data_IF_459831742785
#
_entry.id   IF_459831742785
#
_cell.length_a   1.000
_cell.length_b   1.000
_cell.length_c   1.000
_cell.angle_alpha   90.00
_cell.angle_beta   90.00
_cell.angle_gamma   90.00
#
_symmetry.space_group_name_H-M   'P 1'
#
loop_
_entity.id
_entity.type
_entity.pdbx_description
1 polymer ?
#
# COMPACT_ATOMS: atom_id res chain seq x y z
N UNK A 1 55.31 -51.57 63.91
CA UNK A 1 54.69 -52.29 62.66
C UNK A 1 54.01 -50.80 61.82
N UNK A 2 53.94 -50.79 60.50
CA UNK A 2 53.57 -49.57 60.12
C UNK A 2 52.60 -49.63 59.06
N UNK A 3 51.42 -48.20 59.49
CA UNK A 3 50.76 -47.52 58.70
C UNK A 3 48.94 -48.19 58.83
N UNK A 4 48.55 -47.54 59.33
CA UNK A 4 47.18 -46.49 58.82
C UNK A 4 46.90 -47.03 57.21
N UNK A 5 45.46 -47.25 57.32
CA UNK A 5 44.53 -46.95 56.43
C UNK A 5 43.34 -46.42 57.07
N UNK A 6 43.24 -45.15 57.35
CA UNK A 6 42.25 -44.29 57.74
C UNK A 6 41.29 -44.20 56.85
N UNK A 7 39.78 -44.78 56.52
CA UNK A 7 39.21 -44.28 55.47
C UNK A 7 38.57 -43.17 55.71
N UNK A 8 39.31 -42.41 55.37
CA UNK A 8 38.66 -40.72 55.67
C UNK A 8 37.16 -40.33 54.58
N UNK A 9 36.29 -40.47 55.57
CA UNK A 9 34.89 -40.17 55.16
C UNK A 9 34.86 -38.78 54.37
N UNK A 10 34.24 -38.55 53.09
CA UNK A 10 34.16 -37.47 52.68
C UNK A 10 33.57 -36.70 53.29
N UNK A 11 34.25 -34.85 53.56
CA UNK A 11 33.88 -33.68 54.01
C UNK A 11 32.83 -33.56 53.42
N UNK A 12 31.75 -32.74 54.12
CA UNK A 12 30.82 -32.43 53.55
C UNK A 12 30.40 -31.32 52.04
N UNK A 13 31.87 -30.66 51.97
CA UNK A 13 32.32 -30.20 51.09
C UNK A 13 32.49 -31.01 49.64
N UNK A 14 32.86 -31.86 49.62
CA UNK A 14 33.14 -33.22 48.38
C UNK A 14 31.46 -33.10 48.02
N UNK A 15 31.23 -34.00 48.85
CA UNK A 15 29.18 -34.36 48.69
C UNK A 15 28.73 -33.19 47.92
N UNK A 16 28.80 -32.07 48.39
CA UNK A 16 28.16 -30.66 47.79
C UNK A 16 28.61 -30.58 46.10
N UNK A 17 29.64 -31.13 45.95
CA UNK A 17 30.85 -30.50 44.83
C UNK A 17 30.33 -31.57 43.70
N UNK A 18 30.23 -33.27 44.40
CA UNK A 18 29.38 -34.02 43.58
C UNK A 18 28.35 -34.08 43.34
N UNK A 19 27.50 -33.53 44.44
CA UNK A 19 26.24 -32.98 43.78
C UNK A 19 25.68 -31.83 42.62
N UNK A 20 26.54 -30.62 43.17
CA UNK A 20 27.17 -29.78 41.94
C UNK A 20 27.27 -30.29 40.19
N UNK A 21 28.47 -31.43 40.27
CA UNK A 21 28.45 -31.97 39.10
C UNK A 21 27.13 -32.92 38.75
N UNK A 22 26.77 -33.50 39.97
CA UNK A 22 25.51 -34.77 39.01
C UNK A 22 24.18 -33.33 38.65
N UNK A 23 24.01 -32.39 38.81
CA UNK A 23 22.88 -31.08 38.84
C UNK A 23 23.22 -30.37 37.42
N UNK A 24 25.09 -30.73 37.04
CA UNK A 24 25.60 -30.10 36.28
C UNK A 24 25.21 -31.04 34.77
N UNK A 25 25.20 -32.67 35.27
CA UNK A 25 24.89 -33.52 34.41
C UNK A 25 23.35 -34.09 34.28
N UNK A 26 22.49 -33.33 34.80
CA UNK A 26 21.29 -33.46 34.40
C UNK A 26 20.68 -31.99 33.94
N UNK A 27 21.35 -31.44 33.13
CA UNK A 27 20.41 -30.58 32.28
C UNK A 27 20.05 -31.29 30.88
N UNK A 28 18.49 -31.52 31.04
CA UNK A 28 18.07 -32.55 29.50
C UNK A 28 18.36 -31.79 28.79
N UNK A 29 19.60 -32.13 27.71
CA UNK A 29 19.27 -31.78 26.49
C UNK A 29 17.94 -31.27 26.17
N UNK A 30 17.66 -30.09 25.59
CA UNK A 30 16.28 -29.58 24.96
C UNK A 30 15.68 -30.71 23.85
N UNK A 31 14.86 -31.02 24.08
CA UNK A 31 13.71 -31.77 23.46
C UNK A 31 14.06 -31.63 21.90
N UNK A 32 14.49 -32.89 21.24
CA UNK A 32 14.92 -32.51 20.05
C UNK A 32 13.65 -32.60 19.46
N UNK A 33 13.18 -31.14 18.46
CA UNK A 33 11.96 -31.27 17.63
C UNK A 33 12.03 -32.32 16.71
N UNK A 34 11.07 -32.87 16.64
CA UNK A 34 10.82 -33.98 15.26
C UNK A 34 10.65 -33.46 14.16
N UNK A 35 11.19 -34.48 13.23
CA UNK A 35 11.42 -34.13 11.85
C UNK A 35 9.91 -33.33 11.40
N UNK A 36 8.99 -33.56 11.62
CA UNK A 36 7.64 -32.96 11.40
C UNK A 36 7.49 -31.92 11.43
N UNK A 37 7.89 -31.10 13.16
CA UNK A 37 7.79 -30.25 13.57
C UNK A 37 9.13 -29.35 12.58
N UNK A 38 10.55 -29.70 12.19
CA UNK A 38 11.13 -28.74 11.98
C UNK A 38 11.02 -28.25 10.18
N UNK A 39 9.98 -29.90 9.91
CA UNK A 39 9.59 -29.08 8.39
C UNK A 39 8.52 -28.14 8.73
N UNK A 40 7.58 -28.03 9.39
CA UNK A 40 6.28 -27.36 9.65
C UNK A 40 6.92 -26.10 9.47
N UNK A 41 7.71 -25.83 10.80
CA UNK A 41 8.54 -24.84 10.73
C UNK A 41 9.23 -23.84 10.06
N UNK A 42 10.04 -24.82 8.81
CA UNK A 42 10.17 -23.91 7.38
C UNK A 42 9.11 -23.82 6.56
N UNK A 43 8.20 -24.80 6.60
CA UNK A 43 6.99 -23.97 5.28
C UNK A 43 6.27 -22.94 5.85
N UNK A 44 5.74 -22.78 7.17
CA UNK A 44 5.79 -21.53 7.79
C UNK A 44 6.61 -20.32 7.41
N UNK A 45 7.97 -20.78 7.88
CA UNK A 45 8.75 -19.29 7.44
C UNK A 45 8.36 -18.88 5.87
N UNK A 46 9.20 -20.10 5.05
CA UNK A 46 8.75 -19.77 3.82
C UNK A 46 7.72 -18.91 3.38
N UNK A 47 6.60 -19.60 3.99
CA UNK A 47 4.90 -18.81 3.25
C UNK A 47 4.73 -17.22 3.97
N UNK A 48 5.31 -17.32 5.16
CA UNK A 48 5.23 -15.74 5.49
C UNK A 48 6.34 -15.31 4.67
N UNK A 49 7.61 -15.29 4.32
CA UNK A 49 8.56 -14.60 3.32
C UNK A 49 7.60 -14.52 2.09
N UNK A 50 7.11 -15.89 1.39
CA UNK A 50 6.41 -15.42 0.02
C UNK A 50 4.95 -14.50 0.68
N UNK A 51 4.67 -14.28 1.37
CA UNK A 51 4.07 -13.06 1.63
C UNK A 51 4.22 -11.73 1.69
N UNK A 52 5.51 -11.85 2.08
CA UNK A 52 6.29 -9.97 2.30
C UNK A 52 6.66 -10.04 1.04
N UNK A 53 7.75 -10.66 0.40
CA UNK A 53 7.46 -10.72 -0.83
C UNK A 53 6.79 -10.57 -1.93
N UNK A 54 5.33 -11.03 -2.08
CA UNK A 54 4.39 -11.07 -2.91
C UNK A 54 3.76 -10.04 -3.07
N UNK A 55 3.98 -9.14 -1.69
CA UNK A 55 3.12 -7.88 -1.56
C UNK A 55 3.05 -7.05 -2.63
N UNK A 56 3.63 -6.32 -3.23
CA UNK A 56 3.15 -5.52 -4.29
C UNK A 56 2.25 -6.37 -5.84
N UNK A 57 2.75 -7.73 -6.00
CA UNK A 57 2.00 -8.65 -7.01
C UNK A 57 0.63 -8.89 -6.17
N UNK A 58 0.63 -9.21 -5.08
CA UNK A 58 -0.84 -9.22 -4.21
C UNK A 58 -1.64 -8.25 -4.50
N UNK A 59 -1.19 -6.59 -4.35
CA UNK A 59 -1.93 -6.13 -4.04
C UNK A 59 -2.29 -5.79 -5.39
N UNK A 60 -1.67 -5.93 -6.54
CA UNK A 60 -1.87 -5.48 -8.05
C UNK A 60 -3.40 -6.63 -8.27
N UNK A 61 -3.00 -8.24 -7.76
CA UNK A 61 -3.89 -9.11 -8.63
C UNK A 61 -5.04 -9.13 -7.62
N UNK A 62 -4.96 -8.80 -6.20
CA UNK A 62 -6.43 -7.74 -5.62
C UNK A 62 -7.35 -6.80 -6.41
N UNK A 63 -5.99 -5.59 -6.95
CA UNK A 63 -6.87 -4.57 -7.50
C UNK A 63 -7.48 -4.95 -9.04
N UNK A 64 -6.84 -5.54 -9.55
CA UNK A 64 -6.93 -6.41 -11.01
C UNK A 64 -8.67 -7.52 -10.84
N UNK A 65 -8.48 -8.63 -9.80
CA UNK A 65 -9.62 -9.34 -9.55
C UNK A 65 -10.24 -8.17 -9.00
N UNK A 66 -10.60 -7.51 -9.03
CA UNK A 66 -11.70 -6.62 -8.38
C UNK A 66 -12.42 -5.59 -9.35
N UNK A 67 -11.55 -5.26 -10.19
CA UNK A 67 -11.80 -4.59 -11.59
C UNK A 67 -12.45 -5.88 -12.59
N UNK A 68 -12.24 -7.08 -12.85
CA UNK A 68 -13.27 -8.13 -13.27
C UNK A 68 -14.23 -7.96 -12.72
N UNK A 69 -14.43 -8.85 -11.96
CA UNK A 69 -15.31 -8.98 -10.67
C UNK A 69 -16.58 -8.35 -10.87
N UNK A 70 -15.85 -6.42 -9.76
CA UNK A 70 -16.76 -5.91 -9.52
C UNK A 70 -17.28 -4.84 -9.92
N UNK A 71 -16.41 -4.30 -11.34
CA UNK A 71 -16.50 -3.13 -12.78
C UNK A 71 -16.94 -3.77 -13.32
N UNK A 72 -16.90 -5.48 -13.68
CA UNK A 72 -17.61 -5.93 -15.03
C UNK A 72 -16.62 -5.74 -15.76
N UNK A 73 -15.24 -5.00 -15.76
CA UNK A 73 -14.47 -4.60 -16.75
C UNK A 73 -13.69 -5.53 -17.22
N UNK A 74 -13.03 -5.34 -18.11
CA UNK A 74 -12.01 -6.53 -19.12
C UNK A 74 -10.77 -5.29 -19.81
N UNK A 75 -9.64 -6.30 -19.90
CA UNK A 75 -8.30 -5.06 -20.42
C UNK A 75 -8.91 -4.19 -20.78
N UNK A 76 -8.11 -2.64 -21.08
CA UNK A 76 -8.17 -1.65 -21.79
C UNK A 76 -9.82 -0.89 -21.34
N UNK A 77 -10.52 -1.27 -20.79
CA UNK A 77 -11.74 -0.74 -20.68
C UNK A 77 -10.80 0.46 -19.05
N UNK A 78 -11.73 1.73 -19.25
CA UNK A 78 -11.39 2.92 -18.23
C UNK A 78 -12.60 2.47 -17.39
N UNK A 79 -12.07 1.89 -15.73
CA UNK A 79 -12.72 2.67 -14.59
C UNK A 79 -12.08 4.06 -13.96
N UNK A 80 -13.34 4.36 -13.34
CA UNK A 80 -13.27 5.83 -12.75
C UNK A 80 -14.41 5.60 -11.86
N UNK A 81 -14.44 7.03 -10.76
CA UNK A 81 -15.10 7.35 -9.98
C UNK A 81 -16.15 9.01 -10.37
N UNK A 82 -16.81 9.17 -10.47
CA UNK A 82 -17.21 9.99 -10.94
C UNK A 82 -17.59 11.46 -9.81
N UNK A 83 -17.15 10.89 -8.61
CA UNK A 83 -17.55 12.16 -7.32
C UNK A 83 -15.81 10.93 -6.10
N UNK A 84 -15.81 11.97 -5.76
CA UNK A 84 -14.88 12.15 -4.55
C UNK A 84 -15.22 10.89 -3.76
N UNK A 85 -14.02 9.91 -3.43
CA UNK A 85 -14.09 8.56 -3.20
C UNK A 85 -14.71 8.40 -1.88
N UNK A 86 -15.69 7.67 -1.57
CA UNK A 86 -16.51 6.92 -0.33
C UNK A 86 -15.59 5.29 0.38
N UNK A 87 -16.32 5.20 1.21
CA UNK A 87 -16.01 3.71 2.01
C UNK A 87 -16.12 2.80 0.44
N UNK A 88 -17.21 2.86 -0.40
CA UNK A 88 -16.73 1.59 -1.39
C UNK A 88 -15.78 1.35 -2.12
N UNK A 89 -15.08 2.83 -2.23
CA UNK A 89 -13.70 2.49 -2.53
C UNK A 89 -12.88 1.53 -1.73
N UNK A 90 -12.45 0.43 -1.50
CA UNK A 90 -12.11 -0.43 -1.02
C UNK A 90 -10.33 -0.98 -1.86
N UNK A 91 -9.66 0.21 -2.55
CA UNK A 91 -7.63 0.01 -2.77
C UNK A 91 -6.80 0.26 -1.26
N UNK A 92 -5.64 0.05 -1.50
CA UNK A 92 -4.96 0.54 -0.25
C UNK A 92 -5.07 2.13 -0.20
N UNK A 93 -5.31 2.73 1.21
CA UNK A 93 -5.46 4.20 1.10
C UNK A 93 -6.03 5.26 0.46
N UNK A 94 -6.98 4.88 -0.02
CA UNK A 94 -7.97 5.59 -1.64
C UNK A 94 -7.70 7.17 -0.74
N UNK A 95 -7.53 8.26 -1.43
CA UNK A 95 -7.57 9.52 -1.09
C UNK A 95 -9.37 9.68 -1.54
N UNK A 96 -10.14 10.49 -0.70
CA UNK A 96 -11.72 11.13 -0.28
C UNK A 96 -11.58 12.49 -1.52
N UNK A 97 -10.42 13.02 -1.76
CA UNK A 97 -10.59 14.29 -2.07
C UNK A 97 -10.75 14.49 -3.68
N UNK A 98 -10.36 13.27 -4.78
CA UNK A 98 -9.80 13.02 -5.88
C UNK A 98 -10.59 12.65 -6.93
N UNK A 99 -11.02 12.46 -7.91
CA UNK A 99 -11.27 11.57 -9.04
C UNK A 99 -10.26 10.50 -9.28
N UNK A 100 -10.68 9.55 -9.27
CA UNK A 100 -9.58 8.49 -9.43
C UNK A 100 -10.17 7.86 -11.20
N UNK A 101 -8.99 7.25 -11.61
CA UNK A 101 -8.92 7.09 -13.23
C UNK A 101 -8.18 5.47 -12.88
N UNK A 102 -8.72 4.38 -12.88
CA UNK A 102 -7.76 3.23 -13.64
C UNK A 102 -8.36 2.15 -14.52
N UNK A 103 -6.97 1.91 -14.86
CA UNK A 103 -7.32 0.86 -16.22
C UNK A 103 -6.07 0.25 -15.79
N UNK A 104 -6.48 -1.74 -16.15
CA UNK A 104 -5.61 -2.75 -16.57
C UNK A 104 -5.58 -2.52 -18.09
N UNK A 105 -3.59 -3.32 -18.15
CA UNK A 105 -3.81 -3.35 -19.49
C UNK A 105 -2.57 -4.94 -19.66
N UNK A 106 -2.84 -5.59 -20.69
CA UNK A 106 -2.17 -6.65 -20.81
C UNK A 106 -1.09 -6.62 -22.38
N UNK A 107 0.42 -6.92 -21.87
CA UNK A 107 1.05 -6.92 -23.01
C UNK A 107 1.35 -8.34 -23.93
N UNK A 108 0.67 -8.93 -23.37
CA UNK A 108 1.15 -10.78 -24.10
C UNK A 108 0.92 -10.84 -25.53
N UNK A 109 -0.30 -10.28 -26.37
CA UNK A 109 -1.02 -9.84 -27.25
C UNK A 109 0.02 -9.07 -28.22
N UNK A 110 0.92 -8.35 -27.17
CA UNK A 110 1.74 -7.29 -28.02
C UNK A 110 1.53 -5.79 -27.17
N UNK A 111 2.45 -4.61 -27.44
CA UNK A 111 2.10 -3.33 -27.67
C UNK A 111 0.17 -2.87 -27.52
N UNK A 112 0.08 -1.92 -26.24
CA UNK A 112 -0.94 -1.37 -25.96
C UNK A 112 -0.70 0.32 -26.17
N UNK A 113 -1.37 0.69 -26.42
CA UNK A 113 -1.55 2.20 -26.47
C UNK A 113 -2.18 3.18 -25.44
N UNK A 114 -1.96 4.34 -24.85
CA UNK A 114 -2.13 4.80 -23.71
C UNK A 114 -2.25 6.54 -24.11
N UNK A 115 -3.62 6.92 -24.90
CA UNK A 115 -3.78 7.97 -25.50
C UNK A 115 -4.34 8.93 -24.53
N UNK A 116 -3.26 10.22 -23.92
CA UNK A 116 -3.93 10.49 -22.88
C UNK A 116 -3.94 12.23 -23.67
N UNK A 117 -5.47 12.51 -23.01
CA UNK A 117 -6.02 14.11 -23.93
C UNK A 117 -5.21 14.93 -23.37
N UNK A 118 -4.77 16.23 -24.56
CA UNK A 118 -4.29 17.61 -23.93
C UNK A 118 -4.96 18.22 -23.11
N UNK A 119 -4.62 18.40 -22.02
CA UNK A 119 -5.12 19.45 -20.77
C UNK A 119 -5.78 20.66 -20.99
N UNK A 120 -6.99 21.00 -20.76
CA UNK A 120 -7.87 22.50 -21.12
C UNK A 120 -7.94 23.07 -19.73
N UNK A 121 -9.73 22.76 -19.31
CA UNK A 121 -10.07 23.75 -18.39
C UNK A 121 -9.89 22.71 -17.15
N UNK A 122 -10.11 21.04 -17.75
CA UNK A 122 -9.29 19.99 -16.56
C UNK A 122 -8.46 19.17 -17.47
N UNK A 123 -7.68 18.57 -16.46
CA UNK A 123 -6.18 17.47 -17.00
C UNK A 123 -6.20 16.10 -15.86
N UNK A 124 -5.64 15.51 -16.73
CA UNK A 124 -4.79 14.42 -15.95
C UNK A 124 -3.54 14.52 -15.01
N UNK A 125 -3.87 13.08 -14.16
CA UNK A 125 -2.53 13.19 -13.86
C UNK A 125 -1.93 11.79 -12.96
N UNK A 126 -1.40 11.55 -13.60
CA UNK A 126 -0.76 10.21 -12.59
C UNK A 126 0.36 9.25 -13.31
N UNK A 127 0.02 7.85 -13.03
CA UNK A 127 1.66 7.16 -13.77
C UNK A 127 0.91 5.74 -14.32
N UNK A 128 1.85 5.70 -15.30
CA UNK A 128 1.83 4.30 -15.97
C UNK A 128 2.55 3.24 -15.00
N UNK A 129 2.69 2.23 -14.76
CA UNK A 129 2.64 1.39 -13.24
C UNK A 129 2.46 -0.28 -13.52
N UNK A 130 4.11 -1.04 -13.40
CA UNK A 130 3.78 -2.35 -13.59
C UNK A 130 3.33 -3.67 -12.78
N UNK A 131 3.11 -4.27 -12.78
CA UNK A 131 2.39 -5.13 -11.77
C UNK A 131 3.13 -5.55 -10.29
N UNK A 132 4.71 -5.43 -10.69
CA UNK A 132 5.54 -4.92 -9.25
C UNK A 132 5.45 -3.48 -8.74
N UNK A 133 4.14 -2.62 -8.71
CA UNK A 133 3.89 -1.22 -8.19
C UNK A 133 5.11 -0.40 -8.87
N UNK A 134 5.95 -0.89 -9.58
CA UNK A 134 7.00 -0.07 -10.08
C UNK A 134 6.38 1.35 -11.11
N UNK A 135 6.84 2.30 -10.69
CA UNK A 135 6.08 3.44 -11.79
C UNK A 135 7.06 3.79 -12.98
N UNK A 136 6.66 3.46 -14.19
CA UNK A 136 6.87 3.71 -15.39
C UNK A 136 7.47 5.16 -15.98
N UNK A 137 6.30 5.83 -15.82
CA UNK A 137 6.46 6.95 -16.77
C UNK A 137 5.02 8.00 -16.11
N UNK A 138 5.26 9.27 -15.91
CA UNK A 138 4.16 10.01 -15.62
C UNK A 138 3.31 10.74 -16.72
N UNK A 139 2.70 10.74 -16.43
CA UNK A 139 1.29 11.60 -17.35
C UNK A 139 0.28 12.62 -16.83
N UNK A 140 0.12 13.25 -18.03
CA UNK A 140 -0.89 14.55 -18.48
C UNK A 140 0.14 15.93 -17.46
N UNK A 141 -0.73 16.42 -16.95
CA UNK A 141 -0.14 18.48 -16.76
C UNK A 141 1.26 18.44 -16.53
N UNK A 142 1.45 17.33 -15.43
CA UNK A 142 3.02 17.71 -14.67
C UNK A 142 3.70 16.24 -15.14
N UNK A 143 3.16 15.22 -16.49
CA UNK A 143 3.87 14.29 -16.65
C UNK A 143 4.84 14.50 -18.01
N UNK A 144 5.34 13.76 -18.53
CA UNK A 144 5.60 13.61 -19.74
C UNK A 144 5.34 14.43 -20.98
N UNK A 145 4.36 14.34 -20.73
CA UNK A 145 3.63 15.41 -22.16
C UNK A 145 3.13 16.25 -21.71
N UNK A 146 3.76 17.23 -20.73
CA UNK A 146 3.91 18.57 -20.14
C UNK A 146 2.26 19.09 -20.01
N UNK A 147 0.87 18.22 -19.79
CA UNK A 147 -0.09 18.34 -20.35
C UNK A 147 -0.68 18.75 -22.04
N UNK A 148 0.11 18.92 -23.03
CA UNK A 148 -0.12 18.92 -24.31
C UNK A 148 -0.56 17.78 -24.89
N UNK A 149 -1.02 16.67 -23.87
CA UNK A 149 -1.64 15.12 -24.66
C UNK A 149 -0.40 14.31 -24.90
N UNK A 150 -0.38 12.63 -25.36
CA UNK A 150 0.37 11.86 -25.47
C UNK A 150 0.07 11.16 -26.03
N UNK A 151 0.84 10.20 -26.51
CA UNK A 151 0.24 8.61 -26.87
C UNK A 151 1.62 7.39 -26.65
N UNK A 152 1.17 6.97 -25.33
CA UNK A 152 2.25 6.39 -24.76
C UNK A 152 2.28 4.89 -25.25
N UNK A 153 3.09 4.54 -25.69
CA UNK A 153 3.13 2.88 -26.59
C UNK A 153 3.80 2.50 -25.39
N UNK A 154 3.52 1.43 -24.37
CA UNK A 154 3.30 0.14 -23.10
C UNK A 154 3.88 -1.34 -24.25
N UNK A 155 5.38 -1.01 -23.83
CA UNK A 155 5.70 -2.73 -24.71
C UNK A 155 5.80 -3.70 -24.00
N UNK A 156 5.72 -4.88 -24.52
CA UNK A 156 5.87 -6.12 -23.33
C UNK A 156 7.43 -5.94 -22.92
N UNK A 157 7.69 -7.12 -22.04
CA UNK A 157 8.82 -7.19 -21.80
C UNK A 157 9.51 -7.87 -23.03
N UNK A 158 10.91 -7.53 -23.14
CA UNK A 158 12.09 -8.15 -24.73
C UNK A 158 11.28 -7.44 -25.63
N UNK A 159 10.41 -6.64 -25.68
CA UNK A 159 10.09 -6.21 -26.95
C UNK A 159 11.52 -5.36 -27.57
N UNK A 160 11.41 -6.07 -29.08
CA UNK A 160 12.37 -5.57 -29.76
C UNK A 160 11.67 -5.27 -31.56
N UNK A 161 10.96 -4.56 -31.88
CA UNK A 161 9.91 -4.39 -32.61
C UNK A 161 9.97 -3.08 -33.12
N UNK A 162 9.85 -2.85 -34.06
CA UNK A 162 9.98 -0.70 -34.21
C UNK A 162 9.00 -0.37 -33.58
N UNK A 163 9.00 0.85 -33.33
CA UNK A 163 7.64 1.68 -32.55
C UNK A 163 7.55 2.82 -33.59
N UNK A 164 6.43 2.64 -33.93
CA UNK A 164 5.89 3.46 -34.56
C UNK A 164 6.22 5.49 -34.02
N UNK A 165 6.13 6.19 -35.50
CA UNK A 165 6.23 7.45 -35.33
C UNK A 165 5.36 7.85 -34.66
N UNK A 166 5.31 9.02 -33.84
CA UNK A 166 4.32 9.84 -33.05
C UNK A 166 3.67 9.18 -31.69
N UNK A 167 4.64 7.71 -30.90
CA UNK A 167 4.59 7.70 -29.79
C UNK A 167 5.52 7.47 -28.63
N UNK A 168 5.23 7.85 -27.53
CA UNK A 168 6.39 7.45 -26.33
C UNK A 168 6.43 6.27 -26.44
N UNK A 169 7.48 5.24 -26.05
CA UNK A 169 7.78 4.33 -25.74
C UNK A 169 8.02 4.15 -24.48
N UNK A 170 7.18 2.80 -23.76
CA UNK A 170 7.26 3.04 -22.32
C UNK A 170 7.58 1.17 -22.16
N UNK A 171 8.73 0.70 -21.93
CA UNK A 171 8.86 -0.11 -21.49
C UNK A 171 8.60 -0.74 -20.51
N UNK A 172 7.98 -1.76 -20.59
CA UNK A 172 7.39 -2.61 -18.92
C UNK A 172 8.47 -4.22 -18.93
N UNK A 173 8.80 -4.48 -17.69
CA UNK A 173 9.13 -5.46 -17.31
C UNK A 173 8.43 -7.02 -16.96
N UNK A 174 6.96 -6.55 -17.17
CA UNK A 174 5.45 -7.39 -16.64
C UNK A 174 4.79 -7.22 -17.94
N UNK A 175 4.29 -8.29 -17.75
CA UNK A 175 3.31 -8.77 -18.89
C UNK A 175 1.86 -7.62 -18.39
N UNK A 176 1.08 -7.92 -16.59
CA UNK A 176 0.12 -6.58 -16.45
C UNK A 176 0.85 -5.88 -15.96
N UNK A 177 -0.10 -4.95 -16.54
CA UNK A 177 -0.03 -3.31 -15.57
C UNK A 177 -1.00 -2.56 -15.64
N UNK A 178 -0.66 -1.43 -14.80
CA UNK A 178 -1.89 -0.47 -14.77
C UNK A 178 -1.48 0.68 -14.37
N UNK A 179 -2.54 1.44 -14.49
CA UNK A 179 -2.63 2.82 -13.75
C UNK A 179 -3.64 3.22 -12.67
N UNK A 180 -3.47 4.79 -12.42
CA UNK A 180 -3.82 5.27 -11.44
C UNK A 180 -3.91 6.32 -11.99
N UNK A 181 -4.26 7.43 -12.76
CA UNK A 181 -4.47 8.83 -13.10
C UNK A 181 -5.77 9.49 -11.96
N UNK A 182 -5.42 10.79 -12.18
CA UNK A 182 -6.56 11.55 -11.02
C UNK A 182 -7.08 12.59 -12.07
N UNK A 183 -8.07 12.93 -11.86
CA UNK A 183 -8.20 13.95 -12.99
C UNK A 183 -8.67 15.70 -12.00
N UNK A 184 -7.62 16.26 -12.67
CA UNK A 184 -7.51 17.86 -12.25
C UNK A 184 -8.34 18.88 -12.71
N UNK A 185 -9.41 19.28 -11.54
CA UNK A 185 -10.25 20.24 -11.92
C UNK A 185 -9.84 21.91 -11.48
N UNK A 186 -10.46 22.79 -11.41
CA UNK A 186 -9.96 24.00 -11.29
C UNK A 186 -10.45 23.91 -9.54
N UNK A 187 -11.64 23.44 -9.27
CA UNK A 187 -12.24 23.00 -7.78
C UNK A 187 -13.01 21.93 -7.71
N UNK A 188 -13.33 21.99 -6.70
CA UNK A 188 -13.73 20.30 -5.90
C UNK A 188 -15.45 20.70 -5.95
N UNK A 189 -15.98 21.48 -6.72
CA UNK A 189 -17.16 22.32 -6.62
C UNK A 189 -17.64 21.23 -7.65
N UNK A 190 -19.31 20.65 -7.63
CA UNK A 190 -20.12 19.76 -8.55
C UNK A 190 -19.72 20.01 -9.87
N UNK A 191 -19.89 21.16 -10.50
CA UNK A 191 -19.78 21.47 -11.59
C UNK A 191 -18.32 21.53 -12.06
N UNK A 192 -17.25 21.59 -11.26
CA UNK A 192 -15.64 21.71 -11.97
C UNK A 192 -15.64 19.97 -12.26
N UNK A 193 -16.14 19.22 -11.18
CA UNK A 193 -15.66 18.04 -11.31
C UNK A 193 -16.85 17.17 -12.51
N UNK A 194 -17.99 17.49 -12.56
CA UNK A 194 -18.82 17.36 -13.77
C UNK A 194 -18.15 17.08 -15.46
N UNK A 195 -17.37 18.44 -15.36
CA UNK A 195 -16.87 18.94 -16.34
C UNK A 195 -15.53 17.88 -16.65
N UNK A 196 -14.81 17.73 -15.26
CA UNK A 196 -13.38 16.76 -14.82
C UNK A 196 -13.87 15.38 -15.40
N UNK A 197 -15.05 14.79 -15.40
CA UNK A 197 -15.49 13.85 -15.82
C UNK A 197 -15.82 13.36 -17.68
N UNK A 198 -16.38 14.74 -17.77
CA UNK A 198 -16.36 14.92 -19.19
C UNK A 198 -15.02 14.67 -20.30
N UNK A 199 -14.50 15.88 -19.71
CA UNK A 199 -12.74 15.70 -20.19
C UNK A 199 -12.16 14.24 -20.44
N UNK A 200 -12.28 13.83 -19.01
CA UNK A 200 -11.69 11.93 -19.29
C UNK A 200 -12.36 11.16 -20.01
N UNK A 201 -13.57 11.58 -20.92
CA UNK A 201 -13.99 10.68 -21.81
C UNK A 201 -13.05 10.73 -23.33
N UNK A 202 -12.56 11.69 -23.25
CA UNK A 202 -11.37 11.82 -24.04
C UNK A 202 -10.38 10.82 -24.29
N UNK A 203 -10.10 10.16 -23.16
CA UNK A 203 -9.35 9.63 -23.10
C UNK A 203 -9.35 7.74 -23.46
N UNK A 204 -8.07 7.10 -24.10
CA UNK A 204 -8.33 5.98 -24.88
C UNK A 204 -7.19 5.25 -24.38
N UNK A 205 -7.59 3.85 -24.10
CA UNK A 205 -6.49 2.68 -24.36
C UNK A 205 -6.89 1.61 -25.05
N UNK A 206 -6.12 0.88 -26.12
CA UNK A 206 -6.29 0.38 -26.70
C UNK A 206 -4.79 -0.49 -27.65
N UNK A 207 -4.81 -1.81 -28.05
CA UNK A 207 -4.05 -2.60 -28.72
C UNK A 207 -3.55 -1.79 -30.16
N UNK A 208 -2.39 -1.79 -30.07
CA UNK A 208 -1.67 -1.00 -31.28
C UNK A 208 -1.98 -2.60 -32.22
N UNK A 209 -2.41 -1.55 -33.31
CA UNK A 209 -2.70 -2.70 -34.89
C UNK A 209 -4.21 -3.54 -35.14
N UNK A 210 -4.98 -3.41 -34.04
CA UNK A 210 -6.35 -4.30 -33.84
C UNK A 210 -7.39 -3.21 -34.41
N UNK A 211 -8.18 -4.62 -35.20
CA UNK A 211 -9.23 -4.17 -35.86
C UNK A 211 -10.37 -3.30 -35.21
N UNK A 212 -10.25 -1.81 -35.29
CA UNK A 212 -10.91 -0.97 -34.57
C UNK A 212 -9.97 -0.43 -33.50
N UNK A 213 -8.90 -0.27 -34.07
CA UNK A 213 -7.09 0.12 -32.98
C UNK A 213 -7.39 1.73 -32.92
N UNK A 214 -8.50 2.31 -32.43
CA UNK A 214 -8.59 4.05 -32.08
C UNK A 214 -9.95 4.25 -31.07
N UNK A 215 -10.64 2.98 -31.05
CA UNK A 215 -12.18 3.10 -30.29
C UNK A 215 -11.16 2.50 -28.69
N UNK A 216 -11.49 3.71 -28.44
CA UNK A 216 -11.82 3.36 -26.64
C UNK A 216 -12.05 2.34 -25.75
N UNK A 217 -11.50 1.45 -24.50
CA UNK A 217 -12.04 0.67 -24.11
C UNK A 217 -13.59 1.24 -23.28
N UNK A 218 -14.82 0.57 -22.69
CA UNK A 218 -15.89 1.39 -22.18
C UNK A 218 -15.28 2.28 -21.01
N UNK A 219 -16.26 3.07 -20.88
CA UNK A 219 -15.88 3.93 -19.42
C UNK A 219 -16.60 3.41 -17.91
N UNK A 220 -16.34 3.17 -17.33
CA UNK A 220 -17.27 2.44 -16.57
C UNK A 220 -16.97 2.62 -14.68
N UNK A 221 -18.23 3.84 -14.38
CA UNK A 221 -18.41 4.57 -13.29
C UNK A 221 -18.51 3.47 -12.25
N UNK A 222 -17.78 4.16 -10.70
CA UNK A 222 -17.65 3.20 -9.72
C UNK A 222 -17.79 4.25 -8.39
N UNK A 223 -18.65 4.95 -8.68
CA UNK A 223 -18.71 6.14 -7.87
C UNK A 223 -19.93 5.51 -6.95
N UNK A 224 -20.81 4.96 -7.48
CA UNK A 224 -22.01 3.69 -6.65
C UNK A 224 -21.30 2.50 -5.95
N UNK A 225 -20.57 2.07 -6.40
CA UNK A 225 -20.72 0.45 -6.70
C UNK A 225 -19.34 0.22 -5.26
N UNK A 226 -19.16 -1.04 -4.78
CA UNK A 226 -18.20 -1.63 -4.18
C UNK A 226 -17.02 -1.69 -4.64
N UNK A 227 -15.70 -1.59 -4.86
CA UNK A 227 -14.35 -1.87 -5.70
C UNK A 227 -13.42 -2.57 -4.41
N UNK A 228 -14.00 -4.11 -4.55
CA UNK A 228 -13.34 -5.17 -2.77
C UNK A 228 -11.57 -4.87 -3.32
N UNK A 229 -11.11 -4.27 -3.92
CA UNK A 229 -9.55 -4.36 -3.66
C UNK A 229 -8.20 -4.75 -2.87
N UNK A 230 -8.56 -4.99 -1.89
CA UNK A 230 -8.21 -5.02 -0.96
C UNK A 230 -7.45 -6.43 -0.96
N UNK A 231 -6.30 -7.23 -0.74
CA UNK A 231 -5.21 -8.48 -0.39
C UNK A 231 -6.51 -9.09 0.68
N UNK A 232 -6.96 -10.45 0.95
CA UNK A 232 -6.99 -11.47 1.80
C UNK A 232 -5.90 -11.84 2.33
N UNK A 233 -5.55 -12.24 3.87
CA UNK A 233 -4.85 -12.65 4.48
C UNK A 233 -5.51 -13.76 5.03
N UNK A 234 -5.71 -15.00 3.99
CA UNK A 234 -6.19 -16.07 4.25
C UNK A 234 -5.17 -16.89 3.29
N UNK A 235 -5.39 -18.68 3.19
CA UNK A 235 -5.29 -19.02 2.27
C UNK A 235 -4.85 -18.95 1.01
N UNK A 236 -6.14 -17.96 0.64
CA UNK A 236 -6.42 -18.33 -1.11
C UNK A 236 -5.51 -16.67 -1.43
N UNK A 237 -4.28 -16.19 -0.31
CA UNK A 237 -3.48 -15.25 -0.62
C UNK A 237 -2.53 -16.24 -1.81
N UNK A 238 -1.78 -17.81 -1.29
CA UNK A 238 -1.27 -17.91 -2.31
C UNK A 238 -1.58 -18.76 -3.17
N UNK A 239 -2.85 -18.85 -3.65
CA UNK A 239 -3.24 -19.00 -5.07
C UNK A 239 -3.30 -17.77 -5.84
N UNK A 240 -3.58 -16.65 -5.14
CA UNK A 240 -3.26 -15.21 -6.12
C UNK A 240 -1.43 -15.44 -6.47
N UNK A 241 -0.67 -15.82 -5.18
CA UNK A 241 0.57 -15.18 -5.39
C UNK A 241 1.20 -16.41 -6.90
N UNK A 242 1.02 -17.62 -6.59
CA UNK A 242 1.11 -18.76 -7.51
C UNK A 242 0.76 -18.12 -8.91
N UNK A 243 -0.74 -17.73 -9.27
CA UNK A 243 -1.05 -17.08 -10.46
C UNK A 243 0.22 -16.11 -11.26
N UNK A 244 0.26 -15.28 -10.00
CA UNK A 244 1.13 -13.97 -10.01
C UNK A 244 2.80 -14.24 -10.96
N UNK A 245 2.87 -15.60 -10.05
CA UNK A 245 4.48 -16.08 -10.92
C UNK A 245 4.21 -17.10 -11.77
N UNK A 246 3.42 -17.49 -11.95
CA UNK A 246 2.91 -17.86 -13.66
C UNK A 246 2.91 -16.85 -14.41
N UNK A 247 2.08 -15.41 -14.15
CA UNK A 247 1.62 -14.89 -15.56
C UNK A 247 3.47 -13.88 -15.39
N UNK A 248 3.95 -13.45 -14.85
CA UNK A 248 5.17 -12.19 -14.67
C UNK A 248 6.51 -12.71 -15.17
N UNK A 249 7.17 -12.37 -15.64
CA UNK A 249 8.58 -12.57 -16.19
C UNK A 249 9.28 -12.90 -14.46
N UNK A 250 10.00 -13.52 -14.37
CA UNK A 250 11.14 -14.03 -13.52
C UNK A 250 11.86 -13.24 -13.53
N UNK A 251 12.42 -11.94 -12.54
CA UNK A 251 13.36 -11.16 -12.89
C UNK A 251 14.89 -11.66 -11.70
N UNK A 252 15.80 -11.54 -12.32
CA UNK A 252 17.02 -11.95 -11.67
C UNK A 252 17.43 -11.89 -10.18
N UNK A 253 17.05 -10.30 -9.59
CA UNK A 253 16.92 -10.51 -8.11
C UNK A 253 15.86 -12.21 -7.38
N UNK A 254 14.72 -12.37 -8.08
CA UNK A 254 13.96 -12.76 -7.38
C UNK A 254 14.62 -14.49 -7.48
N UNK A 255 15.66 -15.15 -8.55
CA UNK A 255 15.67 -16.25 -8.81
C UNK A 255 15.97 -17.40 -7.03
N UNK A 256 16.78 -17.02 -6.32
CA UNK A 256 17.22 -17.56 -5.41
C UNK A 256 15.56 -17.70 -4.36
N UNK A 257 15.24 -16.58 -4.61
CA UNK A 257 13.83 -16.75 -3.25
C UNK A 257 12.74 -17.84 -3.72
N UNK A 258 12.61 -17.85 -5.41
CA UNK A 258 12.02 -18.91 -5.75
C UNK A 258 11.89 -20.35 -5.74
N UNK A 259 13.70 -20.20 -5.29
CA UNK A 259 14.37 -21.53 -4.86
C UNK A 259 13.50 -21.97 -3.72
N UNK A 260 13.32 -21.03 -2.65
CA UNK A 260 12.30 -21.71 -1.26
C UNK A 260 10.74 -21.80 -1.42
N UNK A 261 10.46 -20.99 -2.24
CA UNK A 261 8.93 -21.01 -2.98
C UNK A 261 7.94 -22.31 -3.18
N UNK A 262 9.03 -23.14 -4.35
CA UNK A 262 9.16 -24.27 -5.07
C UNK A 262 8.41 -24.82 -3.66
N UNK A 263 8.82 -25.04 -2.09
CA UNK A 263 8.88 -26.30 -1.53
C UNK A 263 7.22 -25.87 -1.45
N UNK A 264 6.88 -24.76 -1.56
CA UNK A 264 5.29 -24.48 -1.29
C UNK A 264 4.66 -24.67 -2.04
N UNK A 265 5.01 -25.20 -3.62
CA UNK A 265 4.36 -25.87 -4.67
C UNK A 265 4.25 -24.68 -5.22
N UNK A 266 4.97 -23.20 -5.14
CA UNK A 266 4.61 -21.94 -6.26
C UNK A 266 5.86 -21.83 -6.86
N UNK A 267 5.42 -21.93 -8.32
CA UNK A 267 7.08 -21.57 -9.21
C UNK A 267 6.25 -21.75 -10.62
N UNK A 268 7.38 -21.63 -11.91
CA UNK A 268 6.43 -20.92 -12.74
C UNK A 268 6.03 -22.36 -13.86
N UNK A 269 6.93 -23.18 -13.48
CA UNK A 269 6.21 -24.74 -14.09
C UNK A 269 5.52 -25.34 -13.33
N UNK A 270 5.37 -25.16 -12.00
CA UNK A 270 4.64 -25.65 -11.05
C UNK A 270 2.72 -25.43 -10.77
N UNK A 271 2.31 -26.68 -10.40
CA UNK A 271 0.85 -26.53 -10.23
C UNK A 271 0.27 -26.60 -8.68
N UNK A 272 0.11 -25.52 -8.65
CA UNK A 272 0.03 -24.99 -7.28
C UNK A 272 -1.55 -25.88 -6.51
N UNK A 273 -1.22 -26.73 -6.28
CA UNK A 273 -2.06 -27.62 -5.24
C UNK A 273 -2.00 -28.21 -3.68
N UNK A 274 -1.85 -27.22 -3.12
CA UNK A 274 -1.85 -27.90 -1.71
C UNK A 274 -2.62 -28.49 -0.75
N UNK A 275 -2.32 -29.35 0.23
CA UNK A 275 -3.30 -30.28 0.82
C UNK A 275 -4.18 -29.57 1.81
N UNK A 276 -5.55 -30.15 2.32
CA UNK A 276 -5.96 -29.51 3.59
C UNK A 276 -5.07 -29.32 4.64
N UNK A 277 -3.67 -29.85 5.02
CA UNK A 277 -2.93 -29.65 6.05
C UNK A 277 -1.92 -28.39 5.73
N UNK A 278 -1.42 -28.60 4.60
CA UNK A 278 -1.33 -27.44 3.76
C UNK A 278 -1.64 -25.98 3.60
N UNK A 279 -3.23 -26.30 3.22
CA UNK A 279 -4.00 -24.88 3.24
C UNK A 279 -4.13 -24.45 4.65
N UNK A 280 -4.25 -25.54 5.81
CA UNK A 280 -4.07 -24.75 7.22
C UNK A 280 -3.10 -23.93 7.70
N UNK A 281 -1.84 -24.44 7.15
CA UNK A 281 -0.81 -23.98 7.60
C UNK A 281 0.08 -22.70 6.68
N UNK A 282 -0.63 -22.34 5.64
CA UNK A 282 -0.90 -21.03 4.42
C UNK A 282 -1.96 -20.28 5.35
N UNK A 283 -3.34 -20.38 5.41
CA UNK A 283 -3.87 -19.80 6.04
C UNK A 283 -3.23 -19.21 7.36
N UNK A 284 -2.37 -19.74 8.60
CA UNK A 284 -1.68 -19.44 9.69
C UNK A 284 -1.12 -17.89 8.89
N UNK A 285 -0.01 -18.79 8.31
CA UNK A 285 1.04 -17.44 7.55
C UNK A 285 0.72 -16.39 7.20
N UNK A 286 -0.51 -16.55 6.31
CA UNK A 286 -1.17 -15.43 5.82
C UNK A 286 -1.31 -14.49 6.81
N UNK A 287 -2.06 -14.64 7.91
CA UNK A 287 -2.80 -13.81 9.24
C UNK A 287 -1.28 -13.45 10.27
N UNK A 288 -0.62 -14.20 9.77
CA UNK A 288 1.09 -13.82 10.88
C UNK A 288 1.65 -12.68 10.12
N UNK A 289 1.61 -12.86 8.82
CA UNK A 289 1.95 -12.00 7.53
C UNK A 289 1.51 -10.79 7.51
N UNK A 290 0.15 -10.70 7.99
CA UNK A 290 -0.91 -9.06 8.14
C UNK A 290 -0.37 -8.75 8.90
N UNK A 291 -0.23 -9.31 10.31
CA UNK A 291 0.03 -8.68 11.71
C UNK A 291 1.70 -8.27 11.96
N UNK A 292 2.53 -8.99 11.04
CA UNK A 292 3.80 -8.54 10.81
C UNK A 292 3.54 -7.21 10.03
N UNK A 293 2.77 -7.25 8.74
CA UNK A 293 2.84 -6.22 7.71
C UNK A 293 1.85 -4.59 8.32
N UNK A 294 0.90 -5.04 8.80
CA UNK A 294 0.40 -3.85 10.03
C UNK A 294 1.45 -3.24 11.26
N UNK A 295 2.11 -4.09 11.82
CA UNK A 295 2.93 -3.64 12.74
C UNK A 295 3.99 -2.86 12.13
N UNK A 296 4.77 -3.50 10.56
CA UNK A 296 5.56 -2.76 10.15
C UNK A 296 4.94 -1.41 9.34
N UNK A 297 3.95 -1.51 9.00
CA UNK A 297 3.61 -0.29 8.15
C UNK A 297 3.31 0.63 8.97
N UNK A 298 2.83 0.54 10.06
CA UNK A 298 2.72 1.36 11.85
C UNK A 298 3.62 1.89 12.35
N UNK A 299 5.00 1.38 11.87
CA UNK A 299 5.99 2.06 12.60
C UNK A 299 7.51 2.46 11.86
N UNK A 300 7.01 2.20 10.08
CA UNK A 300 7.93 2.77 9.16
C UNK A 300 7.55 4.18 8.98
N UNK A 301 8.55 4.65 7.52
CA UNK A 301 8.71 5.93 7.50
C UNK A 301 9.34 6.39 8.54
N UNK A 302 9.88 7.81 8.52
CA UNK A 302 10.79 8.49 9.66
C UNK A 302 9.72 9.71 10.00
N UNK A 303 9.69 9.39 11.26
CA UNK A 303 9.23 10.70 11.85
C UNK A 303 9.10 12.46 11.31
N UNK A 304 8.34 13.21 11.13
CA UNK A 304 8.71 14.08 10.59
C UNK A 304 8.69 15.52 11.38
N UNK A 305 8.05 15.20 12.29
CA UNK A 305 8.88 16.68 13.39
C UNK A 305 9.27 15.84 14.58
N UNK A 306 10.48 15.15 14.84
CA UNK A 306 10.79 14.48 15.39
C UNK A 306 11.09 14.79 17.27
N UNK A 307 10.72 13.66 18.40
CA UNK A 307 10.26 14.08 19.34
C UNK A 307 9.51 15.14 19.77
N UNK A 308 8.72 15.56 18.76
CA UNK A 308 7.57 16.91 19.29
C UNK A 308 6.15 16.58 18.81
N UNK A 309 5.81 15.08 17.51
CA UNK A 309 5.07 14.93 17.20
C UNK A 309 5.07 12.85 16.53
N UNK A 310 3.59 13.01 16.50
CA UNK A 310 3.84 11.75 16.28
C UNK A 310 3.19 10.88 14.71
N UNK A 311 3.60 12.30 14.29
CA UNK A 311 3.05 12.11 12.63
C UNK A 311 4.71 11.36 11.80
N UNK A 312 4.20 10.66 10.84
CA UNK A 312 5.36 10.03 10.15
C UNK A 312 5.30 10.06 8.63
N UNK A 313 6.11 9.84 7.67
CA UNK A 313 6.13 10.03 6.20
C UNK A 313 5.92 8.49 6.16
N UNK A 314 5.22 7.96 4.77
CA UNK A 314 4.28 6.75 4.59
C UNK A 314 5.66 5.33 4.69
N UNK A 315 6.69 5.61 4.14
CA UNK A 315 7.72 5.11 4.14
C UNK A 315 8.53 5.99 4.17
N UNK A 316 10.07 5.85 3.97
CA UNK A 316 11.43 6.48 4.16
C UNK A 316 11.43 7.29 2.70
N UNK A 317 11.82 8.56 2.46
CA UNK A 317 11.56 9.08 1.36
C UNK A 317 12.83 8.98 0.82
N UNK A 318 14.10 9.15 1.50
CA UNK A 318 15.45 8.59 0.66
C UNK A 318 15.77 7.56 0.02
N UNK A 319 14.74 6.43 1.09
CA UNK A 319 15.08 4.85 0.10
C UNK A 319 13.92 4.76 -0.86
N UNK A 320 13.16 5.48 -0.60
CA UNK A 320 12.25 5.73 -1.61
C UNK A 320 12.47 5.78 -3.38
N UNK A 321 13.29 7.52 -2.76
CA UNK A 321 13.43 8.06 -3.66
C UNK A 321 15.18 7.38 -4.71
N UNK A 322 16.07 6.82 -3.84
CA UNK A 322 17.07 6.42 -4.27
C UNK A 322 16.89 5.28 -5.13
N UNK A 323 15.68 4.24 -4.63
CA UNK A 323 15.80 3.48 -5.87
C UNK A 323 14.89 3.57 -6.81
N UNK A 324 14.27 4.84 -7.03
CA UNK A 324 13.13 4.76 -7.77
C UNK A 324 11.70 4.20 -7.46
N UNK A 325 11.66 4.12 -6.23
CA UNK A 325 10.30 3.36 -5.84
C UNK A 325 10.45 1.77 -5.83
N UNK A 326 12.19 1.00 -6.37
CA UNK A 326 11.75 -0.09 -6.32
C UNK A 326 11.96 -0.81 -5.37
N UNK A 327 12.47 -0.39 -4.19
CA UNK A 327 13.33 -0.46 -2.61
C UNK A 327 14.68 -1.41 -2.85
N UNK A 328 15.20 -1.63 -4.55
CA UNK A 328 16.49 -2.30 -5.00
C UNK A 328 17.37 -0.88 -5.05
N UNK A 329 18.72 -0.84 -4.01
CA UNK A 329 19.97 -0.33 -3.46
C UNK A 329 20.82 0.33 -5.06
N UNK A 330 21.00 1.01 -5.40
CA UNK A 330 21.94 1.18 -6.17
C UNK A 330 23.05 -0.08 -6.42
N UNK A 331 23.22 -0.35 -5.05
CA UNK A 331 24.13 -1.29 -4.50
C UNK A 331 23.67 -3.05 -4.66
N UNK A 332 22.46 -3.08 -5.06
CA UNK A 332 21.77 -4.50 -5.14
C UNK A 332 21.13 -4.91 -4.15
N UNK A 333 20.97 -3.97 -3.03
CA UNK A 333 20.57 -4.41 -1.50
C UNK A 333 19.08 -4.29 -2.10
N UNK A 334 18.78 -5.41 -1.85
CA UNK A 334 16.66 -5.27 -1.62
C UNK A 334 16.13 -4.91 -0.36
N UNK A 335 15.55 -4.25 -0.45
CA UNK A 335 14.90 -3.50 1.11
C UNK A 335 13.24 -4.40 1.26
N UNK A 336 13.50 -5.86 1.65
CA UNK A 336 12.17 -6.69 1.04
C UNK A 336 11.16 -6.45 2.57
N UNK A 337 11.52 -5.92 3.43
CA UNK A 337 10.26 -5.59 4.54
C UNK A 337 10.04 -4.04 4.47
N UNK A 338 10.46 -3.61 4.31
CA UNK A 338 10.45 -1.93 3.97
C UNK A 338 9.39 -2.00 2.25
N UNK A 339 9.35 -2.79 1.78
CA UNK A 339 9.15 -2.50 0.29
C UNK A 339 7.55 -3.60 1.11
N UNK A 340 7.71 -4.32 1.73
CA UNK A 340 6.51 -5.25 2.20
C UNK A 340 5.60 -4.32 2.84
N UNK A 341 5.84 -3.29 3.77
CA UNK A 341 5.21 -2.36 4.19
C UNK A 341 4.54 -1.19 3.67
N UNK A 342 5.25 -0.83 2.78
CA UNK A 342 4.88 0.22 1.80
C UNK A 342 3.60 -0.56 1.22
N UNK A 343 3.68 -1.39 0.52
CA UNK A 343 2.72 -2.30 -0.45
C UNK A 343 1.82 -2.23 0.05
N UNK A 344 1.72 -3.00 1.61
CA UNK A 344 0.38 -3.59 2.14
C UNK A 344 -0.75 -2.42 2.32
N UNK A 345 -0.20 -0.98 2.40
CA UNK A 345 -1.09 0.05 2.74
C UNK A 345 -0.90 1.11 1.49
N UNK A 346 -0.06 1.12 0.62
CA UNK A 346 -0.22 1.89 -0.34
C UNK A 346 0.09 1.10 -1.89
N UNK A 347 -0.35 1.76 -3.39
CA UNK A 347 -0.08 1.25 -4.57
C UNK A 347 0.76 1.90 -4.85
N UNK A 348 0.68 2.17 -6.47
CA UNK A 348 2.37 3.01 -6.78
C UNK A 348 2.22 4.33 -6.74
N UNK A 349 2.91 4.92 -6.61
CA UNK A 349 2.73 6.26 -6.41
C UNK A 349 2.87 7.32 -8.10
N UNK A 350 3.32 8.52 -8.03
CA UNK A 350 3.44 9.01 -8.95
C UNK A 350 4.83 9.10 -8.76
N UNK A 351 5.98 8.72 -9.93
CA UNK A 351 6.86 9.07 -9.95
C UNK A 351 7.87 10.62 -8.90
N UNK A 352 8.72 10.36 -8.35
CA UNK A 352 9.09 11.38 -7.70
C UNK A 352 9.63 12.72 -8.61
N UNK A 353 9.98 13.74 -8.70
CA UNK A 353 9.59 14.59 -7.12
C UNK A 353 7.61 14.67 -7.27
N UNK A 354 7.20 14.42 -6.01
CA UNK A 354 5.69 14.38 -6.24
C UNK A 354 5.35 15.73 -5.96
N UNK A 355 4.22 16.04 -6.42
CA UNK A 355 3.43 17.92 -5.92
C UNK A 355 2.82 17.46 -4.33
N UNK A 356 2.80 16.31 -3.85
CA UNK A 356 2.11 16.20 -2.22
C UNK A 356 3.11 16.43 -1.35
N UNK A 357 2.55 15.70 -0.03
CA UNK A 357 3.07 15.16 1.40
C UNK A 357 1.85 14.66 1.94
N UNK A 358 2.59 13.52 2.34
CA UNK A 358 1.82 12.47 2.84
C UNK A 358 2.42 12.47 4.88
N UNK A 359 1.71 12.36 5.42
CA UNK A 359 1.85 11.88 6.73
C UNK A 359 0.98 11.03 7.46
N UNK A 360 1.17 10.03 8.06
CA UNK A 360 0.54 9.00 8.60
C UNK A 360 0.13 9.18 10.52
N UNK A 361 -0.54 9.03 10.68
CA UNK A 361 -0.48 8.88 12.56
C UNK A 361 -1.56 7.87 12.90
N UNK A 362 -0.84 6.88 13.48
CA UNK A 362 -1.85 5.51 14.56
C UNK A 362 -1.80 5.54 15.83
N UNK A 363 -1.34 7.04 16.48
CA UNK A 363 -1.77 6.96 17.76
C UNK A 363 -1.78 8.69 18.65
N UNK A 364 -2.31 8.98 19.34
CA UNK A 364 -2.26 9.98 20.22
C UNK A 364 -0.90 10.22 20.51
N UNK A 365 -0.81 12.27 20.65
CA UNK A 365 0.62 12.67 21.39
C UNK A 365 0.76 11.80 22.39
N UNK A 366 -0.16 11.34 23.63
CA UNK A 366 0.66 10.59 24.48
C UNK A 366 1.13 8.60 24.29
N UNK A 367 1.10 8.96 22.60
CA UNK A 367 1.32 7.26 22.33
C UNK A 367 0.49 6.17 22.26
N UNK A 368 -0.34 6.83 22.61
CA UNK A 368 -2.37 5.91 22.51
C UNK A 368 -2.53 5.29 20.85
N UNK A 369 -2.69 4.24 20.88
CA UNK A 369 -3.06 3.86 19.18
C UNK A 369 -4.12 3.78 19.42
N UNK A 370 -5.02 4.54 18.67
CA UNK A 370 -6.34 5.21 18.19
C UNK A 370 -6.95 4.06 17.53
N UNK A 371 -8.36 3.82 18.36
CA UNK A 371 -9.18 2.80 19.26
C UNK A 371 -10.71 3.26 18.38
N UNK A 372 -11.24 3.41 17.67
CA UNK A 372 -12.38 3.55 16.50
C UNK A 372 -13.77 3.74 17.62
N UNK A 373 -13.50 3.29 18.74
CA UNK A 373 -14.75 3.71 19.76
C UNK A 373 -14.94 4.62 20.76
N UNK A 374 -13.49 5.25 20.64
CA UNK A 374 -13.05 6.58 21.41
C UNK A 374 -13.50 7.77 20.91
N UNK A 375 -13.29 8.92 20.96
CA UNK A 375 -13.25 10.15 20.69
C UNK A 375 -11.88 10.91 20.45
N UNK A 376 -11.92 11.80 19.17
CA UNK A 376 -10.66 12.59 18.74
C UNK A 376 -10.81 13.56 18.43
N UNK A 377 -9.41 14.66 18.61
CA UNK A 377 -9.28 16.07 18.24
C UNK A 377 -8.30 15.93 17.59
N UNK A 378 -8.00 16.44 16.22
CA UNK A 378 -6.91 16.78 15.66
C UNK A 378 -7.54 18.48 15.26
N UNK A 379 -6.17 19.56 16.06
CA UNK A 379 -6.59 20.83 15.77
C UNK A 379 -5.35 21.23 14.32
N UNK A 380 -5.99 21.26 13.65
CA UNK A 380 -4.81 21.63 12.08
C UNK A 380 -5.09 23.46 12.92
N UNK A 381 -3.71 23.69 12.51
CA UNK A 381 -3.41 24.77 12.78
C UNK A 381 -3.74 26.03 11.24
N UNK A 382 -3.85 27.25 11.92
CA UNK A 382 -3.47 28.44 10.64
C UNK A 382 -2.72 28.20 9.82
N UNK A 383 -3.27 28.70 8.49
CA UNK A 383 -2.62 28.64 7.27
C UNK A 383 -1.04 27.66 7.51
N UNK A 384 -2.41 26.37 6.66
CA UNK A 384 -1.45 25.06 6.42
C UNK A 384 -1.02 25.05 5.20
N UNK A 385 0.46 24.92 5.53
CA UNK A 385 1.20 25.45 3.94
C UNK A 385 0.98 24.35 2.72
N UNK A 386 -0.08 25.06 2.13
CA UNK A 386 -0.83 23.83 0.96
C UNK A 386 -0.88 24.92 0.01
N UNK A 387 -0.65 25.50 -0.89
CA UNK A 387 -0.94 25.93 -2.22
C UNK A 387 -2.22 25.57 -2.73
N UNK A 388 -2.57 24.38 -3.20
CA UNK A 388 -3.21 24.02 -3.65
C UNK A 388 -4.89 23.31 -2.31
N UNK A 389 -4.66 23.06 -1.70
CA UNK A 389 -5.41 22.40 -0.52
C UNK A 389 -4.88 21.40 0.40
N UNK A 390 -5.27 20.91 1.40
CA UNK A 390 -4.88 19.71 2.56
C UNK A 390 -6.43 19.25 2.63
N UNK A 391 -6.12 17.43 3.12
CA UNK A 391 -6.77 16.58 3.74
C UNK A 391 -6.55 15.72 4.46
N UNK A 392 -7.91 14.71 4.78
CA UNK A 392 -7.71 14.45 6.44
C UNK A 392 -8.37 13.12 6.08
N UNK A 393 -7.86 12.16 5.91
CA UNK A 393 -8.76 10.74 6.03
C UNK A 393 -8.69 9.43 6.58
N UNK A 394 -9.24 9.08 7.45
CA UNK A 394 -9.24 8.11 8.18
C UNK A 394 -9.73 6.39 7.63
N UNK A 395 -8.54 5.50 7.89
CA UNK A 395 -8.23 4.04 7.66
C UNK A 395 -8.66 3.19 8.29
N UNK A 396 -9.28 1.64 8.27
CA UNK A 396 -8.99 0.80 9.30
C UNK A 396 -7.34 0.39 9.34
N UNK A 397 -6.84 0.05 10.20
CA UNK A 397 -5.80 -0.32 10.37
C UNK A 397 -5.25 -1.72 9.58
N UNK A 398 -6.34 -2.33 10.08
CA UNK A 398 -6.03 -3.69 9.64
C UNK A 398 -5.41 -4.26 8.25
N UNK A 399 -6.42 -3.01 7.08
CA UNK A 399 -6.71 -3.43 5.64
C UNK A 399 -6.16 -2.26 4.87
N UNK A 400 -5.20 -1.31 5.81
CA UNK A 400 -5.28 0.14 5.37
C UNK A 400 -6.71 0.62 3.85
N UNK A 401 -7.70 -0.02 3.94
CA UNK A 401 -8.77 0.57 3.32
C UNK A 401 -9.84 1.78 4.14
N UNK A 402 -10.63 2.37 3.30
CA UNK A 402 -11.20 3.34 4.13
C UNK A 402 -12.48 2.21 5.00
N UNK A 403 -12.84 2.87 6.44
CA UNK A 403 -13.47 2.28 7.11
C UNK A 403 -14.62 1.77 6.46
N UNK A 404 -15.11 0.46 6.52
CA UNK A 404 -16.54 0.04 5.39
C UNK A 404 -17.60 0.26 6.41
N UNK A 405 -18.46 1.21 5.62
CA UNK A 405 -19.86 1.54 5.30
C UNK A 405 -19.83 2.97 6.37
N UNK A 406 -18.34 3.64 6.74
CA UNK A 406 -18.21 4.91 7.58
C UNK A 406 -19.15 5.80 6.20
N UNK A 407 -19.90 7.07 6.92
CA UNK A 407 -20.97 7.63 6.12
C UNK A 407 -19.74 9.07 5.78
N UNK A 408 -18.80 9.01 6.62
CA UNK A 408 -17.79 10.02 6.22
C UNK A 408 -16.29 9.45 6.67
N UNK A 409 -15.43 9.67 5.42
CA UNK A 409 -13.96 9.11 5.28
C UNK A 409 -12.81 10.04 5.27
N UNK A 410 -13.16 10.88 5.41
CA UNK A 410 -12.33 11.89 5.16
C UNK A 410 -13.11 13.55 4.95
N UNK A 411 -11.84 14.54 5.14
CA UNK A 411 -12.68 15.85 4.64
C UNK A 411 -11.01 16.49 4.34
N UNK A 412 -11.43 17.67 3.42
CA UNK A 412 -10.29 18.41 3.04
C UNK A 412 -10.63 19.95 2.81
N UNK A 413 -9.77 20.78 2.89
CA UNK A 413 -10.09 22.11 3.14
C UNK A 413 -10.62 22.85 1.87
N UNK A 414 -11.06 22.23 0.93
CA UNK A 414 -11.69 23.09 -0.29
C UNK A 414 -13.88 22.89 0.40
N UNK A 415 -14.13 22.01 1.11
CA UNK A 415 -15.11 22.01 1.75
C UNK A 415 -15.31 23.33 2.60
N UNK A 416 -16.26 24.01 2.10
CA UNK A 416 -16.96 24.86 2.47
C UNK A 416 -17.87 24.47 3.56
N UNK A 417 -18.07 23.88 4.09
CA UNK A 417 -19.26 23.71 5.38
C UNK A 417 -18.53 23.60 6.64
N UNK A 418 -17.19 23.03 6.04
CA UNK A 418 -16.30 23.46 7.42
C UNK A 418 -15.72 24.38 7.93
N UNK A 419 -16.46 24.19 9.54
CA UNK A 419 -16.36 25.54 10.75
C UNK A 419 -15.21 25.09 10.80
N UNK A 420 -14.31 26.69 10.80
CA UNK A 420 -13.04 27.72 11.16
C UNK A 420 -13.37 27.76 12.30
N UNK A 421 -12.05 28.05 13.12
CA UNK A 421 -11.96 29.11 14.55
C UNK A 421 -11.93 30.44 14.36
N UNK A 422 -12.20 31.08 14.92
CA UNK A 422 -11.95 32.88 14.97
C UNK A 422 -10.15 33.28 14.67
N UNK A 423 -9.31 32.28 14.97
CA UNK A 423 -7.93 32.25 14.45
C UNK A 423 -7.18 31.25 13.58
N UNK A 424 -7.98 31.20 12.79
CA UNK A 424 -8.13 30.27 11.39
C UNK A 424 -7.69 28.87 11.98
N UNK A 425 -7.71 28.01 12.89
CA UNK A 425 -7.27 27.05 13.18
C UNK A 425 -8.75 26.27 12.42
N UNK A 426 -8.31 24.54 12.33
CA UNK A 426 -9.59 24.10 12.32
C UNK A 426 -9.49 22.75 13.08
N UNK A 427 -10.56 22.43 13.99
CA UNK A 427 -10.45 21.17 14.46
C UNK A 427 -11.51 20.01 13.88
N UNK A 428 -10.89 19.24 13.51
CA UNK A 428 -11.70 18.28 12.93
C UNK A 428 -11.55 16.71 13.84
N UNK A 429 -13.02 16.21 13.87
CA UNK A 429 -13.47 14.96 15.31
C UNK A 429 -13.33 13.59 14.67
N UNK A 430 -12.52 12.72 15.10
CA UNK A 430 -12.95 11.32 15.20
C UNK A 430 -13.90 10.58 16.17
N UNK A 431 -14.74 10.05 15.92
CA UNK A 431 -15.76 9.19 16.91
C UNK A 431 -16.40 7.99 15.08
N UNK A 432 -17.14 7.44 16.85
CA UNK A 432 -18.57 6.47 15.44
C UNK A 432 -20.18 7.58 15.59
N UNK A 433 -20.22 8.55 16.52
CA UNK A 433 -21.32 9.36 15.76
C UNK A 433 -20.58 10.99 16.28
N UNK A 434 -21.29 11.88 14.93
CA UNK A 434 -20.70 13.37 15.09
C UNK A 434 -21.27 13.81 16.67
N UNK A 435 -19.56 14.23 17.23
CA UNK A 435 -20.22 15.46 18.32
C UNK A 435 -21.16 16.19 17.99
N UNK A 436 -21.60 16.60 19.09
CA UNK A 436 -23.08 17.84 18.73
C UNK A 436 -22.58 18.87 18.40
N UNK A 437 -23.21 19.68 17.01
CA UNK A 437 -22.16 21.18 16.21
C UNK A 437 -21.52 20.61 15.59
N UNK A 438 -20.59 19.53 15.46
CA UNK A 438 -19.37 19.35 14.83
C UNK A 438 -19.62 18.33 13.39
N UNK A 439 -20.53 18.39 12.84
CA UNK A 439 -21.10 17.20 12.03
C UNK A 439 -20.82 17.60 10.89
N UNK A 440 -20.29 18.61 10.31
CA UNK A 440 -19.36 19.30 9.41
C UNK A 440 -17.98 18.64 9.60
N UNK A 441 -17.42 18.77 10.54
CA UNK A 441 -15.88 19.04 11.10
C UNK A 441 -15.54 17.43 11.35
N UNK A 442 -16.54 16.25 11.03
CA UNK A 442 -16.73 14.84 12.03
C UNK A 442 -16.05 13.87 10.60
N UNK A 443 -15.27 12.70 11.09
CA UNK A 443 -14.59 11.70 10.46
C UNK A 443 -15.40 10.85 11.17
N UNK A 444 -16.12 9.67 10.36
CA UNK A 444 -16.66 8.66 11.25
C UNK A 444 -15.56 7.03 11.39
N UNK A 445 -15.46 7.16 12.51
CA UNK A 445 -14.72 5.70 13.12
C UNK A 445 -15.88 4.87 13.55
N UNK A 446 -14.90 3.61 14.01
CA UNK A 446 -16.22 2.48 14.21
C UNK A 446 -15.77 1.59 15.46
N UNK A 447 -16.64 1.27 16.24
CA UNK A 447 -16.46 1.10 17.68
C UNK A 447 -15.39 -0.64 17.57
N UNK A 448 -14.50 -1.19 18.00
CA UNK A 448 -14.12 -2.52 17.83
C UNK A 448 -12.67 -2.52 16.75
N UNK A 449 -12.65 -1.44 15.97
CA UNK A 449 -11.81 -1.26 14.80
C UNK A 449 -10.70 -0.57 15.24
N UNK A 450 -9.21 -0.88 15.55
CA UNK A 450 -8.24 0.18 15.05
C UNK A 450 -8.37 1.24 14.09
N UNK A 451 -7.74 2.91 14.14
CA UNK A 451 -7.54 3.38 12.92
C UNK A 451 -6.81 4.01 12.80
N UNK A 452 -6.07 4.57 11.52
CA UNK A 452 -5.39 5.34 11.72
C UNK A 452 -5.43 6.63 10.18
N UNK A 453 -4.75 7.64 10.69
CA UNK A 453 -4.94 8.83 9.57
C UNK A 453 -3.97 9.16 8.79
N UNK A 454 -4.00 9.50 7.50
CA UNK A 454 -3.42 9.92 6.84
C UNK A 454 -3.85 11.92 6.12
N UNK A 455 -3.10 12.52 6.93
CA UNK A 455 -3.07 14.16 6.30
C UNK A 455 -2.15 14.43 4.70
N UNK A 456 -2.39 14.87 4.44
CA UNK A 456 -2.35 15.29 2.59
C UNK A 456 -2.18 16.73 2.52
N UNK A 457 -1.06 17.33 1.85
CA UNK A 457 -0.84 18.47 1.33
C UNK A 457 -0.73 18.58 0.27
N UNK A 458 -1.70 19.42 -0.97
CA UNK A 458 -0.96 19.81 -2.04
C UNK A 458 -0.73 20.93 -2.16
N UNK A 459 0.20 20.78 -3.42
CA UNK A 459 0.95 21.92 -3.44
C UNK A 459 1.85 22.55 -1.99
N UNK A 460 2.77 21.46 -1.40
CA UNK A 460 3.60 21.88 -0.22
C UNK A 460 4.35 22.81 -0.53
N UNK A 461 3.97 24.25 0.11
CA UNK A 461 5.09 25.41 0.53
C UNK A 461 6.23 24.98 1.23
N UNK A 462 7.25 25.95 1.22
CA UNK A 462 8.59 25.63 1.94
C UNK A 462 8.48 25.84 3.48
N UNK A 463 7.09 25.98 4.74
CA UNK A 463 6.62 25.61 5.47
C UNK A 463 7.02 24.11 6.06
N UNK A 464 6.44 23.30 5.24
CA UNK A 464 6.60 22.09 5.61
C UNK A 464 8.05 21.43 4.62
N UNK A 465 8.25 22.15 3.93
CA UNK A 465 9.80 21.30 3.55
C UNK A 465 10.84 21.54 4.70
N UNK A 466 10.80 22.81 5.53
CA UNK A 466 11.36 23.59 6.15
C UNK A 466 10.88 22.95 7.76
N UNK A 467 9.77 22.48 7.33
CA UNK A 467 9.29 21.96 8.88
C UNK A 467 8.98 22.96 10.19
N UNK A 468 9.19 24.22 9.90
CA UNK A 468 8.56 25.54 10.50
C UNK A 468 6.98 25.46 11.02
N UNK A 469 6.25 25.38 9.84
CA UNK A 469 5.05 24.63 10.34
C UNK A 469 4.84 23.31 10.63
N UNK A 470 4.29 23.09 12.07
CA UNK A 470 3.61 22.08 12.68
C UNK A 470 2.57 22.05 13.30
N UNK A 471 2.09 20.38 12.60
CA UNK A 471 1.12 19.95 12.91
C UNK A 471 1.03 19.00 14.22
N UNK A 472 -0.64 19.30 14.84
CA UNK A 472 -0.41 19.10 16.25
C UNK A 472 -1.09 17.33 16.28
N UNK A 473 -0.62 16.97 17.36
CA UNK A 473 -0.91 15.64 17.39
C UNK A 473 -2.31 15.41 17.81
N UNK A 474 -2.73 13.97 17.76
CA UNK A 474 -4.20 13.87 17.49
C UNK A 474 -4.37 13.67 19.30
N UNK A 475 -5.54 14.03 20.12
CA UNK A 475 -5.88 14.14 20.86
C UNK A 475 -6.93 12.99 21.53
N UNK A 476 -7.05 12.63 22.55
CA UNK A 476 -8.38 11.73 23.31
C UNK A 476 -9.03 12.64 23.81
N UNK A 477 -10.37 12.90 23.33
CA UNK A 477 -11.61 14.08 24.33
C UNK A 477 -12.54 12.88 25.08
N UNK A 478 -13.23 13.72 25.83
CA UNK A 478 -14.19 12.99 26.37
C UNK A 478 -15.29 12.92 25.81
#
# INVERSE_FOLDING_TARGET
MRHHFGLNRPTTATVLVLLALLVIMFQKAPAAASQSQITTRVMESRAMEAALWGMPLLNFNAMRQAYFRDAGAQYNDIMYWSRPSDWRNQTATPNHSTLYVMFFINLKDGPVVVDIPATQEAGLYGTLIDAWTTPMVNVGNKGQDQGKGGRYLVLPPGYSGQVPAGYVPVQSKTFNNYSLLRVITRSGGEKDLAHGVDYLKNMKVYPLGGTGSSSSGRFIDMADKVYDALPKFDDSLYDSLATMVIEEPMQERDVAIMGQFRTLGIGKTLHFNPDPQQRKLLDTAAKQAQAYLMTGYEQSGLAIWSGQRKWRTLADPKTSLASGVTFVLPDQDLLLDERAFAWFAMFGPVVPPTPHVYMKSYETGAGQLLDGSKRYRLRIPANAPAKEFWSVDAYDASTGGFIRKAPVVGLDSYDKKLKRNADGTVDLYFAPEPPPGQESNWISTQAGQRFFTLFRIYGPEQAIKDRSWVLNDIEQIN
#
